data_IF_976447905249
#
_entry.id   IF_976447905249
#
_cell.length_a   1.000
_cell.length_b   1.000
_cell.length_c   1.000
_cell.angle_alpha   90.00
_cell.angle_beta   90.00
_cell.angle_gamma   90.00
#
_symmetry.space_group_name_H-M   'P 1'
#
loop_
_entity.id
_entity.type
_entity.pdbx_description
1 polymer ?
#
# COMPACT_ATOMS: atom_id res chain seq x y z
N UNK A 1 9.58 19.05 -0.61
CA UNK A 1 8.51 19.58 -0.90
C UNK A 1 7.41 17.83 -0.71
N UNK A 2 6.62 17.91 0.41
CA UNK A 2 5.71 16.94 0.77
C UNK A 2 4.39 17.42 -0.35
N UNK A 3 4.78 15.90 -0.87
CA UNK A 3 3.74 16.00 -2.61
C UNK A 3 2.49 15.09 -1.95
N UNK A 4 2.14 14.22 -0.52
CA UNK A 4 0.95 13.61 -0.24
C UNK A 4 -0.18 14.98 0.13
N UNK A 5 0.27 16.37 0.28
CA UNK A 5 -0.53 17.35 0.51
C UNK A 5 -1.69 17.37 -0.40
N UNK A 6 -1.02 16.91 -1.76
CA UNK A 6 -1.78 17.04 -2.81
C UNK A 6 -3.21 16.03 -3.10
N UNK A 7 -2.95 15.06 -2.44
CA UNK A 7 -4.08 13.76 -2.46
C UNK A 7 -5.05 13.81 -1.66
N UNK A 8 -6.12 13.44 -2.17
CA UNK A 8 -7.50 13.16 -1.27
C UNK A 8 -6.80 12.43 0.05
N UNK A 9 -7.44 12.61 0.83
CA UNK A 9 -7.21 11.97 2.14
C UNK A 9 -7.11 10.75 2.46
N UNK A 10 -8.13 9.77 1.71
CA UNK A 10 -8.03 8.18 1.62
C UNK A 10 -6.82 7.87 0.78
N UNK A 11 -6.56 8.33 -0.38
CA UNK A 11 -5.28 8.20 -1.14
C UNK A 11 -3.89 8.46 0.10
N UNK A 12 -3.70 9.66 0.35
CA UNK A 12 -2.78 9.89 1.81
C UNK A 12 -2.81 8.44 2.51
N UNK A 13 -3.56 7.81 3.11
CA UNK A 13 -3.86 6.64 3.54
C UNK A 13 -2.96 5.43 2.96
N UNK A 14 -3.85 5.59 1.87
CA UNK A 14 -3.57 3.82 0.95
C UNK A 14 -2.01 4.17 0.36
N UNK A 15 -1.30 5.39 0.05
CA UNK A 15 0.02 5.64 -0.21
C UNK A 15 0.53 5.57 0.69
N UNK A 16 0.66 5.98 2.07
CA UNK A 16 1.37 5.78 3.52
C UNK A 16 1.39 4.18 3.74
N UNK A 17 0.36 3.65 3.89
CA UNK A 17 0.24 2.10 3.88
C UNK A 17 1.21 1.27 2.69
N UNK A 18 1.16 1.48 1.63
CA UNK A 18 1.87 1.08 0.61
C UNK A 18 3.36 1.15 0.53
N UNK A 19 3.75 2.31 1.21
CA UNK A 19 5.40 2.41 1.82
C UNK A 19 5.85 2.01 3.00
N UNK A 20 4.94 1.77 3.40
CA UNK A 20 5.34 0.46 4.53
C UNK A 20 5.56 -0.68 3.81
N UNK A 21 5.44 -0.76 2.52
CA UNK A 21 5.85 -2.27 2.17
C UNK A 21 7.16 -1.89 1.09
N UNK A 22 7.71 -0.52 1.07
CA UNK A 22 8.74 -0.25 0.00
C UNK A 22 9.70 -0.88 -0.08
N UNK A 23 10.22 -1.51 1.36
CA UNK A 23 11.81 -1.48 1.65
C UNK A 23 12.37 -2.16 1.08
N UNK A 24 12.07 -3.62 0.77
CA UNK A 24 12.44 -5.02 0.21
C UNK A 24 11.24 -6.05 -0.13
N UNK A 25 11.24 -6.71 -1.12
CA UNK A 25 10.51 -7.27 -1.91
C UNK A 25 9.29 -8.56 -1.43
N UNK A 26 9.57 -8.37 0.12
CA UNK A 26 8.93 -9.50 1.00
C UNK A 26 9.22 -9.20 2.13
N UNK A 27 8.88 -7.51 2.49
CA UNK A 27 8.50 -7.26 3.57
C UNK A 27 6.79 -7.42 4.22
N UNK A 28 7.52 -8.41 5.68
CA UNK A 28 6.04 -8.94 6.47
C UNK A 28 6.13 -7.33 7.21
N UNK A 29 4.76 -6.51 7.73
CA UNK A 29 4.43 -5.54 8.19
C UNK A 29 3.15 -6.07 9.29
N UNK A 30 3.37 -6.30 10.40
CA UNK A 30 2.44 -6.30 11.41
C UNK A 30 1.30 -5.50 11.36
N UNK A 31 -0.15 -5.80 11.28
CA UNK A 31 -1.27 -4.61 11.19
C UNK A 31 -1.23 -3.66 12.57
N UNK A 32 -0.84 -4.19 13.30
CA UNK A 32 -0.94 -3.38 14.51
C UNK A 32 -0.01 -2.05 14.00
N UNK A 33 1.53 -2.43 13.47
CA UNK A 33 2.23 -1.19 13.02
C UNK A 33 1.54 -0.21 12.62
N UNK A 34 1.01 -0.83 11.58
CA UNK A 34 -0.06 0.24 10.59
C UNK A 34 -1.19 1.00 11.15
N UNK A 35 -2.03 0.27 12.00
CA UNK A 35 -3.32 0.31 12.86
C UNK A 35 -2.60 1.96 13.85
N UNK A 36 -1.51 1.74 14.32
CA UNK A 36 -0.81 3.01 15.26
C UNK A 36 -0.50 3.79 14.88
N UNK A 37 0.34 3.49 13.75
CA UNK A 37 0.77 4.97 12.91
C UNK A 37 0.14 5.63 12.03
N UNK A 38 -1.10 5.14 11.62
CA UNK A 38 -1.82 5.88 10.32
C UNK A 38 -3.30 6.08 11.66
N UNK A 39 -3.36 6.03 12.40
CA UNK A 39 -4.49 6.42 13.33
C UNK A 39 -6.12 5.67 13.18
N UNK A 40 -5.63 4.51 12.68
CA UNK A 40 -7.13 4.02 11.57
C UNK A 40 -7.39 2.67 12.28
N UNK A 41 -8.78 2.29 11.60
CA UNK A 41 -9.49 0.90 12.27
C UNK A 41 -9.00 -0.67 11.45
N UNK A 42 -9.33 -0.82 12.36
CA UNK A 42 -9.18 -2.61 11.10
C UNK A 42 -9.55 -2.60 9.74
N UNK A 43 -11.04 -2.61 10.21
CA UNK A 43 -12.17 -2.27 9.10
C UNK A 43 -11.04 -1.23 7.98
N UNK A 44 -10.82 -0.21 8.32
CA UNK A 44 -10.19 0.65 7.34
C UNK A 44 -9.28 0.18 6.38
N UNK A 45 -8.19 -0.33 7.22
CA UNK A 45 -6.92 -1.05 7.11
C UNK A 45 -7.15 -2.09 5.53
N UNK A 46 -8.52 -2.93 5.93
CA UNK A 46 -9.07 -4.06 5.01
C UNK A 46 -9.36 -3.29 3.67
N UNK A 47 -9.79 -2.38 4.23
CA UNK A 47 -10.89 -1.27 2.82
C UNK A 47 -9.69 -0.58 1.89
N UNK A 48 -8.31 -0.41 2.71
CA UNK A 48 -7.17 -0.11 1.93
C UNK A 48 -6.17 -0.83 1.53
N UNK A 49 -6.07 -2.29 1.66
CA UNK A 49 -5.48 -3.17 1.15
C UNK A 49 -5.89 -3.64 0.04
N UNK A 50 -7.40 -3.78 0.27
CA UNK A 50 -8.77 -4.25 -1.16
C UNK A 50 -8.10 -2.79 -2.37
N UNK A 51 -8.05 -1.72 -1.91
CA UNK A 51 -8.43 -0.59 -3.14
C UNK A 51 -6.73 -0.68 -3.95
N UNK A 52 -5.41 -0.79 -2.83
CA UNK A 52 -3.85 -1.16 -2.69
C UNK A 52 -4.23 -2.13 -4.16
N UNK A 53 -4.50 -3.29 -3.45
CA UNK A 53 -4.29 -4.41 -4.36
C UNK A 53 -5.20 -4.09 -5.83
N UNK A 54 -6.28 -3.44 -6.15
CA UNK A 54 -6.78 -2.74 -7.42
C UNK A 54 -6.09 -1.98 -8.02
N UNK A 55 -5.05 -1.07 -7.32
CA UNK A 55 -4.57 -0.02 -7.97
C UNK A 55 -3.45 -0.17 -8.16
N UNK A 56 -2.50 -1.41 -7.68
CA UNK A 56 -1.33 -2.32 -7.85
C UNK A 56 -2.23 -2.88 -9.37
N UNK A 57 -2.81 -3.87 -9.47
CA UNK A 57 -3.32 -4.62 -10.44
C UNK A 57 -3.50 -3.72 -11.60
N UNK A 58 -3.48 -2.48 -11.89
CA UNK A 58 -3.81 -1.10 -12.98
C UNK A 58 -2.39 -1.19 -13.75
N UNK A 59 -1.28 -1.16 -12.49
CA UNK A 59 -0.42 -0.39 -13.12
C UNK A 59 0.96 -1.69 -13.29
N UNK A 60 1.23 -2.96 -12.68
CA UNK A 60 1.67 -4.09 -12.90
C UNK A 60 1.24 -4.94 -14.43
N UNK A 61 2.24 -5.09 -14.85
CA UNK A 61 2.20 -5.97 -15.79
C UNK A 61 0.73 -7.73 -15.60
N UNK A 62 0.80 -8.39 -16.83
CA UNK A 62 0.15 -10.03 -16.14
C UNK A 62 1.24 -10.78 -15.80
N UNK A 63 2.34 -10.71 -16.05
CA UNK A 63 3.65 -11.46 -15.77
C UNK A 63 4.09 -11.03 -14.65
N UNK A 64 4.00 -9.93 -13.81
CA UNK A 64 4.53 -9.89 -12.78
C UNK A 64 3.67 -8.95 -11.50
N UNK A 65 2.56 -9.60 -10.96
CA UNK A 65 1.65 -8.86 -10.06
C UNK A 65 2.08 -8.62 -8.93
N UNK A 66 1.73 -7.60 -8.56
CA UNK A 66 1.76 -6.90 -7.32
C UNK A 66 1.27 -6.89 -6.50
N UNK A 67 1.26 -7.51 -5.13
CA UNK A 67 -0.08 -7.59 -3.89
C UNK A 67 0.50 -7.60 -2.79
N UNK A 68 -0.26 -7.36 -1.97
CA UNK A 68 -0.18 -7.24 -0.34
C UNK A 68 -1.23 -8.46 -0.16
N UNK A 69 -0.84 -9.68 0.62
CA UNK A 69 -1.65 -10.52 0.81
C UNK A 69 -1.08 -10.10 2.56
N UNK A 70 -2.66 -11.07 3.00
CA UNK A 70 -2.51 -11.16 4.63
C UNK A 70 -1.82 -12.61 4.71
N UNK A 71 -1.04 -12.61 6.24
CA UNK A 71 -0.56 -13.67 6.60
C UNK A 71 -1.52 -13.96 7.75
N UNK A 72 -0.98 -15.08 8.30
CA UNK A 72 -1.35 -15.66 9.77
C UNK A 72 -0.92 -15.08 10.52
N UNK A 73 -1.17 -14.41 12.00
CA UNK A 73 -1.23 -13.71 12.74
C UNK A 73 -1.04 -12.58 12.45
N UNK A 74 -2.22 -12.02 12.15
CA UNK A 74 -2.15 -10.63 11.33
C UNK A 74 -1.40 -9.56 11.00
N UNK A 75 -0.79 -10.40 10.43
CA UNK A 75 0.54 -9.84 9.28
C UNK A 75 0.47 -9.61 8.00
N UNK A 76 0.82 -8.46 7.22
CA UNK A 76 0.27 -8.40 5.66
C UNK A 76 1.96 -8.46 4.82
N UNK A 77 2.05 -9.08 4.07
CA UNK A 77 3.39 -9.39 3.29
C UNK A 77 3.26 -8.65 1.40
N UNK A 78 4.02 -7.59 1.47
CA UNK A 78 3.59 -7.01 -0.06
C UNK A 78 4.96 -8.21 -0.95
N UNK A 79 4.25 -8.67 -2.22
CA UNK A 79 5.23 -9.53 -3.09
C UNK A 79 5.27 -8.34 -4.34
N UNK A 80 6.48 -8.78 -4.68
CA UNK A 80 6.66 -7.64 -5.92
C UNK A 80 6.62 -6.04 -5.65
N UNK A 81 6.37 -5.62 -4.58
CA UNK A 81 6.36 -4.05 -4.71
C UNK A 81 7.54 -3.65 -4.26
N UNK A 82 7.90 -3.07 -6.31
CA UNK A 82 9.12 -2.42 -6.29
C UNK A 82 8.66 -0.65 -6.42
N UNK A 83 9.69 0.35 -5.97
CA UNK A 83 10.07 1.02 -5.85
C UNK A 83 9.26 2.05 -7.04
N UNK A 84 9.69 1.43 -8.52
CA UNK A 84 8.99 2.13 -9.87
C UNK A 84 7.08 1.48 -9.58
N UNK A 85 6.79 0.82 -8.95
CA UNK A 85 5.09 1.01 -8.61
C UNK A 85 4.91 1.50 -7.53
N UNK A 86 5.44 2.14 -6.72
CA UNK A 86 5.27 2.98 -5.99
C UNK A 86 5.07 4.50 -6.33
N UNK A 87 6.50 4.33 -7.61
CA UNK A 87 6.18 6.01 -7.71
C UNK A 87 4.60 5.89 -9.13
N UNK A 88 4.71 4.68 -9.83
CA UNK A 88 3.56 4.67 -10.78
C UNK A 88 1.87 4.67 -9.77
N UNK A 89 1.94 4.40 -8.67
CA UNK A 89 0.88 4.63 -7.63
C UNK A 89 1.00 6.50 -7.21
N UNK A 90 1.93 6.58 -7.24
CA UNK A 90 2.20 8.21 -6.59
C UNK A 90 1.16 9.02 -7.69
N UNK A 91 1.74 8.81 -8.43
CA UNK A 91 1.32 9.75 -10.43
C UNK A 91 -0.09 9.45 -10.34
N UNK A 92 -0.62 8.45 -9.89
CA UNK A 92 -2.03 7.90 -10.50
C UNK A 92 -3.20 8.53 -9.11
N UNK A 93 -2.71 8.98 -7.84
CA UNK A 93 -3.22 9.72 -7.20
C UNK A 93 -2.67 11.45 -6.80
N UNK A 94 -1.67 11.80 -7.83
CA UNK A 94 -1.56 13.32 -7.76
C UNK A 94 -2.63 13.66 -9.17
N UNK A 95 -4.02 13.37 -9.05
CA UNK A 95 -4.93 13.95 -9.51
C UNK A 95 -5.23 15.12 -9.36
#
# INVERSE_FOLDING_TARGET
MDFTLFFEKNDQISYAVLQSFALSGQHIVTQEHILEKLDISEYKLTQVILKLNSDLKKVTSPDNTAAITALENHNYQGHNITTTLIHQIRLMYLK
#
